data_IF_279288538166
#
_entry.id   IF_279288538166
#
_cell.length_a   1.000
_cell.length_b   1.000
_cell.length_c   1.000
_cell.angle_alpha   90.00
_cell.angle_beta   90.00
_cell.angle_gamma   90.00
#
_symmetry.space_group_name_H-M   'P 1'
#
loop_
_entity.id
_entity.type
_entity.pdbx_description
1 polymer ?
#
# COMPACT_ATOMS: atom_id res chain seq x y z
N UNK A 1 12.33 -7.72 -28.30
CA UNK A 1 12.37 -5.95 -27.74
C UNK A 1 11.30 -5.98 -26.91
N UNK A 2 11.56 -5.64 -25.56
CA UNK A 2 10.86 -5.47 -24.55
C UNK A 2 10.61 -3.92 -25.14
N UNK A 3 9.11 -3.88 -24.58
CA UNK A 3 8.09 -2.39 -25.30
C UNK A 3 8.45 -1.28 -24.21
N UNK A 4 9.52 0.05 -24.47
CA UNK A 4 9.82 0.84 -23.45
C UNK A 4 8.53 1.15 -23.10
N UNK A 5 8.72 1.40 -21.44
CA UNK A 5 7.40 1.39 -20.40
C UNK A 5 7.51 3.28 -21.26
N UNK A 6 5.57 3.12 -20.61
CA UNK A 6 4.55 4.99 -21.06
C UNK A 6 5.37 5.44 -20.71
N UNK A 7 5.52 6.74 -21.33
CA UNK A 7 6.24 8.43 -21.05
C UNK A 7 6.17 8.39 -19.74
N UNK A 8 5.82 7.99 -18.31
CA UNK A 8 6.55 8.97 -17.36
C UNK A 8 6.69 7.73 -15.90
N UNK A 9 7.19 6.64 -16.71
CA UNK A 9 8.26 5.49 -15.98
C UNK A 9 9.62 5.75 -16.47
N UNK A 10 9.95 6.83 -14.98
CA UNK A 10 11.83 6.85 -14.78
C UNK A 10 12.05 5.72 -14.57
N UNK A 11 13.12 4.99 -15.60
CA UNK A 11 13.94 4.14 -15.04
C UNK A 11 15.14 4.03 -14.22
N UNK A 12 15.22 5.48 -13.98
CA UNK A 12 16.41 5.85 -13.10
C UNK A 12 15.92 6.11 -11.61
N UNK A 13 14.60 5.83 -11.55
CA UNK A 13 13.87 6.12 -10.08
C UNK A 13 14.11 4.71 -9.38
N UNK A 14 14.19 4.35 -7.77
CA UNK A 14 14.26 2.61 -7.54
C UNK A 14 13.05 2.33 -7.14
N UNK A 15 12.96 1.58 -6.74
CA UNK A 15 11.52 0.81 -5.98
C UNK A 15 10.72 1.89 -4.93
N UNK A 16 9.56 1.66 -5.50
CA UNK A 16 8.89 2.51 -3.85
C UNK A 16 9.31 1.35 -2.24
N UNK A 17 9.82 0.08 -2.62
CA UNK A 17 10.22 -0.44 -1.74
C UNK A 17 11.22 -0.21 -0.80
N UNK A 18 12.17 0.08 -1.47
CA UNK A 18 13.60 0.50 -1.33
C UNK A 18 13.79 1.89 -0.35
N UNK A 19 12.14 2.88 -0.28
CA UNK A 19 12.09 3.77 0.79
C UNK A 19 11.34 3.77 1.98
N UNK A 20 11.09 2.37 2.29
CA UNK A 20 10.06 1.62 3.20
C UNK A 20 10.61 1.77 4.56
N UNK A 21 10.18 2.39 5.57
CA UNK A 21 10.27 2.02 6.84
C UNK A 21 9.24 1.64 7.62
N UNK A 22 9.81 0.84 8.37
CA UNK A 22 8.54 0.49 9.46
C UNK A 22 7.99 1.50 10.56
N UNK A 23 6.52 1.17 10.55
CA UNK A 23 5.39 2.25 11.60
C UNK A 23 5.40 3.71 10.43
N UNK A 24 5.86 3.84 8.86
CA UNK A 24 5.78 5.04 7.90
C UNK A 24 4.02 4.37 7.61
N UNK A 25 3.02 5.77 7.60
CA UNK A 25 1.88 5.34 7.17
C UNK A 25 1.36 6.70 5.80
N UNK A 26 1.39 6.25 4.70
CA UNK A 26 0.58 6.95 4.42
C UNK A 26 -0.80 8.09 4.37
N UNK A 27 -1.65 7.50 5.39
CA UNK A 27 -2.98 7.74 5.37
C UNK A 27 -3.28 8.21 6.68
N UNK A 28 -4.16 9.20 7.12
CA UNK A 28 -4.87 8.97 8.42
C UNK A 28 -6.26 9.20 8.27
N UNK A 29 -6.68 8.34 8.58
CA UNK A 29 -8.06 7.99 8.45
C UNK A 29 -8.68 7.92 10.10
N UNK A 30 -10.19 9.10 9.85
CA UNK A 30 -10.74 9.40 11.13
C UNK A 30 -11.40 8.22 11.77
N UNK A 31 -11.46 8.35 13.05
CA UNK A 31 -12.75 6.87 13.88
C UNK A 31 -13.38 6.11 13.02
N UNK A 32 -14.08 5.34 12.36
CA UNK A 32 -15.09 4.69 12.62
C UNK A 32 -16.57 4.92 12.89
N UNK A 33 -17.50 5.68 12.10
CA UNK A 33 -18.41 5.68 12.87
C UNK A 33 -19.62 4.37 13.09
N UNK A 34 -19.05 3.41 12.63
CA UNK A 34 -19.94 2.13 12.44
C UNK A 34 -19.33 1.26 13.51
N UNK A 35 -20.51 0.77 13.79
CA UNK A 35 -20.59 -0.44 14.86
C UNK A 35 -19.20 -1.77 14.46
N UNK A 36 -18.46 -1.89 15.14
CA UNK A 36 -17.42 -3.23 14.77
C UNK A 36 -18.11 -4.60 14.37
N UNK A 37 -17.56 -5.18 13.67
CA UNK A 37 -18.17 -6.14 13.25
C UNK A 37 -16.91 -7.49 12.79
N UNK A 38 -17.49 -8.47 12.79
CA UNK A 38 -16.45 -9.63 12.93
C UNK A 38 -16.22 -10.07 11.26
N UNK A 39 -14.81 -10.04 10.80
CA UNK A 39 -14.87 -9.97 9.42
C UNK A 39 -14.26 -11.48 9.39
N UNK A 40 -14.05 -12.01 9.95
CA UNK A 40 -13.63 -13.74 9.46
C UNK A 40 -15.74 -14.34 9.79
N UNK A 41 -16.12 -14.06 10.00
CA UNK A 41 -17.39 -13.98 10.13
C UNK A 41 -18.40 -13.38 8.25
N UNK A 42 -17.60 -12.37 7.82
CA UNK A 42 -18.62 -11.78 6.87
C UNK A 42 -17.75 -12.25 5.42
N UNK A 43 -16.48 -12.45 5.72
CA UNK A 43 -15.52 -12.61 4.58
C UNK A 43 -15.08 -14.25 4.44
N UNK A 44 -15.60 -15.11 5.45
CA UNK A 44 -15.13 -16.52 5.66
C UNK A 44 -13.88 -16.91 5.17
N UNK A 45 -13.73 -17.73 3.91
CA UNK A 45 -12.16 -18.26 3.42
C UNK A 45 -11.33 -17.17 2.84
N UNK A 46 -12.40 -16.09 1.78
CA UNK A 46 -11.67 -15.24 1.61
C UNK A 46 -11.03 -13.96 2.53
N UNK A 47 -10.89 -14.61 3.50
CA UNK A 47 -10.47 -13.17 4.82
C UNK A 47 -9.08 -13.59 4.38
N UNK A 48 -8.08 -12.19 4.09
CA UNK A 48 -6.78 -12.24 4.26
C UNK A 48 -6.15 -12.44 5.64
N UNK A 49 -5.18 -13.07 6.05
CA UNK A 49 -4.48 -13.32 6.97
C UNK A 49 -2.86 -11.98 7.20
N UNK A 50 -3.18 -12.03 6.57
CA UNK A 50 -1.51 -11.09 6.37
C UNK A 50 -1.74 -9.46 4.84
N UNK A 51 -0.88 -8.59 5.14
CA UNK A 51 -1.01 -7.65 4.46
C UNK A 51 -0.17 -8.25 2.72
N UNK A 52 1.05 -8.93 3.22
CA UNK A 52 1.95 -9.41 2.31
C UNK A 52 3.11 -8.31 2.24
N UNK A 53 4.09 -8.27 1.42
CA UNK A 53 5.08 -7.59 1.42
C UNK A 53 4.91 -5.92 0.94
N UNK A 54 3.50 -5.07 1.58
CA UNK A 54 3.34 -4.38 1.02
C UNK A 54 4.93 -3.20 1.54
N UNK A 55 5.02 -1.98 1.03
CA UNK A 55 5.86 -0.73 1.38
C UNK A 55 5.27 0.08 2.86
N UNK A 56 5.95 0.05 3.57
CA UNK A 56 5.78 1.50 4.70
C UNK A 56 5.97 2.81 4.59
N UNK A 57 5.17 3.66 4.02
CA UNK A 57 5.86 5.12 3.22
C UNK A 57 5.33 6.20 3.50
N UNK A 58 5.35 7.43 3.53
CA UNK A 58 4.75 8.50 3.97
C UNK A 58 3.72 9.14 2.76
N UNK A 59 2.92 9.61 2.62
CA UNK A 59 1.84 10.49 1.94
C UNK A 59 2.96 11.23 0.67
N UNK A 60 4.12 11.91 1.21
CA UNK A 60 4.86 12.75 0.50
C UNK A 60 5.92 11.49 -0.59
N UNK A 61 5.99 10.41 0.08
CA UNK A 61 7.21 9.58 -0.13
C UNK A 61 6.13 8.56 -1.34
N UNK A 62 4.64 8.42 -1.23
CA UNK A 62 3.95 7.85 -2.31
C UNK A 62 3.68 9.02 -3.18
N UNK A 63 3.30 9.93 -3.09
CA UNK A 63 3.08 11.27 -4.57
C UNK A 63 4.17 11.64 -5.07
N UNK A 64 5.33 10.97 -4.22
CA UNK A 64 6.52 11.52 -5.03
C UNK A 64 7.45 10.70 -6.02
N UNK A 65 6.64 9.16 -6.05
CA UNK A 65 7.37 8.02 -6.57
C UNK A 65 6.31 7.68 -7.55
#
# INVERSE_FOLDING_TARGET
MTRKATTHVNQNEGLIFEKSSPGKAAFRLPPLDVPEVDTAQLLGKSERKDLGNMPEVSEIEIIRH
#
